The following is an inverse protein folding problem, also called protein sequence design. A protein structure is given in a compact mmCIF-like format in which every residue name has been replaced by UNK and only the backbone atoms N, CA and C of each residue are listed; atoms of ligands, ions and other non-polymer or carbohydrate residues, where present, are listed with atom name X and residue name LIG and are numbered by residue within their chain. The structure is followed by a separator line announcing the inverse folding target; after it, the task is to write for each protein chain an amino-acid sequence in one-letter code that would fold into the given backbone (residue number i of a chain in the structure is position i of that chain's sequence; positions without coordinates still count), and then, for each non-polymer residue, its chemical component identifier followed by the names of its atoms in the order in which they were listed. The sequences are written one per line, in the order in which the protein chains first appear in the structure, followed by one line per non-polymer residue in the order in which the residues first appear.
data_IF_787906299169
#
_entry.id   IF_787906299169
#
_cell.length_a   1.000
_cell.length_b   1.000
_cell.length_c   1.000
_cell.angle_alpha   90.00
_cell.angle_beta   90.00
_cell.angle_gamma   90.00
#
_symmetry.space_group_name_H-M   'P 1'
#
loop_
_entity.id
_entity.type
_entity.pdbx_description
1 polymer ?
#
# COMPACT_ATOMS: atom_id res chain seq x y z
N UNK A 1 7.67 -3.05 6.95
CA UNK A 1 8.89 -2.83 7.43
C UNK A 1 9.00 -1.05 7.25
N UNK A 2 9.34 -0.28 6.21
CA UNK A 2 9.58 0.80 5.64
C UNK A 2 9.17 2.43 6.59
N UNK A 3 7.77 2.00 6.74
CA UNK A 3 6.78 2.86 7.51
C UNK A 3 7.40 3.05 9.07
N UNK A 4 7.46 1.30 9.86
CA UNK A 4 7.61 1.08 11.08
C UNK A 4 9.22 2.00 11.26
N UNK A 5 10.22 2.17 10.54
CA UNK A 5 11.48 2.38 10.52
C UNK A 5 11.25 3.90 10.68
N UNK A 6 10.28 4.53 9.69
CA UNK A 6 10.38 5.73 9.62
C UNK A 6 9.63 6.53 10.70
N UNK A 7 8.74 5.95 11.57
CA UNK A 7 8.05 6.43 12.81
C UNK A 7 8.75 5.98 14.01
N UNK A 8 9.45 5.09 13.95
CA UNK A 8 9.71 4.68 15.48
C UNK A 8 11.33 4.26 15.45
N UNK A 9 12.06 4.34 14.59
CA UNK A 9 13.71 4.18 14.65
C UNK A 9 14.39 5.98 14.05
N UNK A 10 13.45 6.61 13.85
CA UNK A 10 14.50 7.79 13.94
C UNK A 10 14.28 8.13 11.77
N UNK A 11 14.11 7.55 11.12
CA UNK A 11 14.15 7.31 9.91
C UNK A 11 13.72 7.91 8.93
N UNK A 12 12.78 9.05 9.74
CA UNK A 12 12.37 10.18 8.98
C UNK A 12 12.95 11.34 8.86
N UNK A 13 14.55 11.77 9.39
CA UNK A 13 15.06 12.76 9.44
C UNK A 13 16.03 12.20 7.91
N UNK A 14 15.76 11.31 7.83
CA UNK A 14 16.50 10.63 6.63
C UNK A 14 16.34 10.24 5.77
N UNK A 15 14.74 10.73 5.45
CA UNK A 15 13.89 10.72 3.75
C UNK A 15 13.32 11.83 3.58
N UNK A 16 13.40 12.11 2.06
CA UNK A 16 13.28 13.04 1.83
C UNK A 16 11.43 12.74 1.12
N UNK A 17 11.79 11.52 -0.06
CA UNK A 17 10.76 11.11 -0.64
C UNK A 17 10.94 9.69 -0.27
N UNK A 18 8.91 9.23 -0.28
CA UNK A 18 8.72 7.65 -0.32
C UNK A 18 8.26 7.23 -1.33
N UNK A 19 8.56 6.26 -2.32
CA UNK A 19 7.38 5.90 -3.61
C UNK A 19 7.24 4.50 -2.60
N UNK A 20 5.63 4.35 -2.46
CA UNK A 20 5.02 3.25 -1.66
C UNK A 20 4.40 2.33 -3.18
N UNK A 21 4.46 1.22 -3.22
CA UNK A 21 3.72 0.37 -3.93
C UNK A 21 2.92 -0.26 -3.27
N UNK A 22 1.74 -0.11 -3.59
CA UNK A 22 0.19 -0.70 -3.06
C UNK A 22 0.83 -1.41 -1.68
N UNK A 23 1.26 -0.32 -0.74
CA UNK A 23 1.40 -0.44 0.76
C UNK A 23 0.97 -0.77 1.90
N UNK A 24 -0.52 -1.12 1.20
CA UNK A 24 -1.91 -1.66 2.33
C UNK A 24 -1.76 -0.35 3.37
N UNK A 25 -1.84 0.66 3.53
CA UNK A 25 -1.64 2.12 4.05
C UNK A 25 -2.78 1.71 4.96
N UNK A 26 -3.58 1.24 4.96
CA UNK A 26 -5.03 1.27 5.97
C UNK A 26 -5.28 -0.09 6.69
N UNK A 27 -4.10 -1.15 6.42
CA UNK A 27 -4.06 -2.68 6.62
C UNK A 27 -4.30 -3.41 5.31
N UNK A 28 -4.48 -4.66 5.43
CA UNK A 28 -5.11 -5.31 4.38
C UNK A 28 -6.13 -6.38 5.36
N UNK A 29 -7.73 -6.10 4.39
CA UNK A 29 -8.22 -6.88 5.23
C UNK A 29 -8.60 -8.62 4.41
N UNK A 30 -7.59 -9.10 3.52
CA UNK A 30 -7.55 -9.69 3.23
C UNK A 30 -6.38 -10.75 3.84
N UNK A 31 -5.65 -10.26 4.20
CA UNK A 31 -4.45 -10.53 5.02
C UNK A 31 -4.76 -10.70 5.99
N UNK A 32 -5.27 -9.95 6.76
CA UNK A 32 -5.97 -10.21 8.42
C UNK A 32 -6.75 -11.39 8.43
N UNK A 33 -7.16 -11.75 7.43
CA UNK A 33 -8.60 -12.95 7.05
C UNK A 33 -7.59 -13.97 6.41
N UNK A 34 -6.42 -14.58 5.74
CA UNK A 34 -5.53 -15.42 5.34
C UNK A 34 -4.86 -15.66 6.76
N UNK A 35 -4.39 -15.06 7.58
CA UNK A 35 -4.03 -14.96 8.32
C UNK A 35 -4.56 -15.78 9.90
N UNK A 36 -5.93 -15.18 9.95
CA UNK A 36 -7.00 -15.91 10.82
C UNK A 36 -7.00 -17.18 10.70
N UNK A 37 -6.85 -17.64 8.99
CA UNK A 37 -7.66 -18.88 8.75
C UNK A 37 -6.82 -19.77 8.73
N UNK A 38 -5.22 -20.35 9.40
CA UNK A 38 -4.51 -20.82 8.99
C UNK A 38 -4.32 -21.53 7.46
N UNK A 39 -4.58 -20.77 6.84
CA UNK A 39 -4.44 -21.32 5.17
C UNK A 39 -3.21 -21.81 4.99
N UNK A 40 -2.79 -22.85 4.90
CA UNK A 40 -1.67 -23.44 4.89
C UNK A 40 -0.62 -22.38 3.61
N UNK A 41 0.20 -21.52 4.26
CA UNK A 41 1.24 -20.84 3.43
C UNK A 41 1.71 -21.60 2.86
N UNK A 42 2.48 -21.55 1.29
CA UNK A 42 3.54 -22.47 0.74
C UNK A 42 5.07 -22.05 2.00
N UNK A 43 4.99 -22.95 2.82
CA UNK A 43 5.93 -22.81 3.88
C UNK A 43 7.42 -22.56 3.40
N UNK A 44 7.78 -21.28 3.33
CA UNK A 44 8.77 -21.38 2.85
C UNK A 44 9.81 -21.94 3.54
N UNK A 45 10.81 -22.76 2.62
CA UNK A 45 11.69 -24.23 3.01
C UNK A 45 12.48 -23.34 4.24
N UNK A 46 12.66 -23.88 5.69
CA UNK A 46 13.15 -23.88 6.71
C UNK A 46 14.57 -23.49 6.72
N UNK A 47 14.61 -21.87 6.78
CA UNK A 47 16.25 -21.24 6.74
C UNK A 47 16.86 -22.27 7.78
N UNK A 48 18.34 -22.65 7.60
CA UNK A 48 18.91 -23.47 8.35
C UNK A 48 19.10 -22.08 9.58
N UNK A 49 18.85 -22.35 10.85
CA UNK A 49 18.92 -21.56 12.44
C UNK A 49 20.82 -21.72 12.25
N UNK A 50 20.74 -19.97 11.74
CA UNK A 50 22.39 -19.60 11.53
C UNK A 50 22.08 -18.19 12.31
N UNK A 51 22.39 -18.01 13.78
CA UNK A 51 22.48 -16.74 14.44
C UNK A 51 21.88 -15.44 13.67
N UNK A 52 20.34 -15.16 13.96
CA UNK A 52 19.18 -14.35 14.00
C UNK A 52 19.69 -13.97 16.08
N UNK A 53 20.44 -12.84 15.97
CA UNK A 53 19.82 -12.17 17.31
C UNK A 53 18.38 -11.96 17.92
N UNK A 54 17.96 -12.77 18.45
CA UNK A 54 16.27 -11.87 19.05
C UNK A 54 16.55 -10.15 18.95
N UNK A 55 16.08 -10.61 17.53
CA UNK A 55 15.22 -8.97 16.78
C UNK A 55 13.92 -9.07 16.71
N UNK A 56 13.31 -8.88 17.66
CA UNK A 56 11.68 -9.25 17.83
C UNK A 56 10.98 -8.33 16.20
N UNK A 57 11.06 -9.44 14.99
CA UNK A 57 10.04 -8.99 13.97
C UNK A 57 8.21 -9.45 14.90
N UNK A 58 8.14 -7.95 14.69
CA UNK A 58 7.22 -7.80 15.30
C UNK A 58 5.81 -7.52 14.14
N UNK A 59 5.99 -9.25 13.76
CA UNK A 59 5.03 -9.58 12.37
C UNK A 59 3.90 -9.86 12.98
N UNK A 60 3.20 -9.84 14.20
CA UNK A 60 2.52 -9.23 14.74
C UNK A 60 1.51 -8.37 14.40
N UNK A 61 0.39 -8.03 13.83
CA UNK A 61 -0.59 -7.04 14.02
C UNK A 61 -0.79 -6.55 14.52
N UNK A 62 -0.71 -5.00 14.89
CA UNK A 62 -1.07 -5.00 16.78
C UNK A 62 -2.30 -5.05 16.55
N UNK A 63 -2.58 -5.58 17.73
CA UNK A 63 -3.79 -6.41 18.07
C UNK A 63 -5.02 -4.91 18.19
N UNK A 64 -5.87 -4.35 17.96
CA UNK A 64 -6.23 -3.44 17.96
C UNK A 64 -7.46 -4.10 18.93
N UNK A 65 -6.92 -4.53 20.45
CA UNK A 65 -7.20 -4.79 21.35
C UNK A 65 -7.48 -3.88 22.83
N UNK A 66 -7.96 -3.17 23.02
CA UNK A 66 -7.64 -3.10 24.53
C UNK A 66 -6.86 -3.00 25.60
N UNK A 67 -6.52 -2.06 26.35
CA UNK A 67 -6.07 -2.20 27.54
C UNK A 67 -4.51 -2.01 27.51
N UNK A 68 -4.26 -1.32 27.63
CA UNK A 68 -3.25 -0.92 29.05
C UNK A 68 -2.23 0.66 28.87
N UNK A 69 -2.63 1.72 29.46
CA UNK A 69 -2.24 2.82 29.51
C UNK A 69 -1.25 3.60 28.72
N UNK A 70 -1.46 3.95 27.39
CA UNK A 70 -0.65 4.89 26.72
C UNK A 70 -1.23 6.52 27.02
N UNK A 71 0.12 7.05 27.77
CA UNK A 71 -0.17 8.72 27.90
C UNK A 71 -0.27 9.41 26.55
N UNK A 72 -1.63 10.38 26.58
CA UNK A 72 -2.29 10.34 25.42
C UNK A 72 -1.29 11.44 25.01
N UNK A 73 -0.42 11.35 24.36
CA UNK A 73 0.18 12.04 22.65
C UNK A 73 -0.59 11.44 21.84
N UNK A 74 -1.63 12.64 21.34
CA UNK A 74 -2.20 13.15 20.04
C UNK A 74 -2.72 11.78 19.52
N UNK A 75 -4.20 11.66 18.98
CA UNK A 75 -5.03 11.07 18.54
C UNK A 75 -4.76 10.74 17.05
N UNK A 76 -5.04 9.04 17.22
CA UNK A 76 -4.50 8.61 15.48
C UNK A 76 -3.10 9.20 14.86
N UNK A 77 -2.36 8.04 14.50
CA UNK A 77 -1.05 7.72 13.90
C UNK A 77 -1.38 8.69 12.46
N UNK A 78 -0.99 9.25 12.43
CA UNK A 78 -0.18 10.04 11.07
C UNK A 78 -0.26 9.49 9.61
N UNK A 79 -1.20 9.51 8.85
CA UNK A 79 -0.80 8.53 7.99
C UNK A 79 0.88 9.17 7.08
N UNK A 80 0.81 9.95 6.59
CA UNK A 80 2.21 10.99 6.06
C UNK A 80 2.86 11.72 7.64
N UNK A 81 4.05 11.58 7.63
CA UNK A 81 5.23 11.80 8.60
C UNK A 81 6.16 13.48 7.85
N UNK A 82 5.82 14.24 8.46
CA UNK A 82 6.24 15.55 8.27
C UNK A 82 7.96 15.48 7.30
N UNK A 83 7.86 16.57 6.95
CA UNK A 83 9.49 16.46 5.96
C UNK A 83 9.38 15.35 4.99
N UNK A 84 8.56 14.55 4.96
CA UNK A 84 8.22 13.31 3.63
C UNK A 84 7.54 13.48 2.98
N UNK A 85 8.07 13.65 1.36
CA UNK A 85 6.87 13.65 0.39
C UNK A 85 6.47 12.36 0.51
N UNK A 86 5.35 11.64 -0.22
CA UNK A 86 4.91 10.36 -0.70
C UNK A 86 4.52 10.17 -1.88
N UNK A 87 4.66 9.21 -2.30
CA UNK A 87 3.82 8.52 -3.71
C UNK A 87 3.43 7.47 -3.24
N UNK A 88 1.46 7.33 -3.11
CA UNK A 88 1.44 5.97 -2.79
C UNK A 88 0.92 5.51 -4.63
N UNK A 89 1.38 4.59 -4.96
CA UNK A 89 1.02 3.93 -6.30
C UNK A 89 0.26 2.86 -6.04
N UNK A 90 -0.76 2.45 -6.93
CA UNK A 90 -1.29 1.40 -6.72
C UNK A 90 -2.14 0.88 -8.22
N UNK A 91 -3.26 0.12 -8.14
CA UNK A 91 -3.52 -0.53 -9.41
C UNK A 91 -5.64 -0.88 -8.87
N UNK A 92 -6.10 -0.67 -10.43
CA UNK A 92 -7.67 -0.97 -10.03
C UNK A 92 -7.56 -2.13 -9.69
N UNK A 93 -6.57 -2.99 -10.39
CA UNK A 93 -6.89 -4.39 -10.82
C UNK A 93 -5.85 -5.12 -8.98
N UNK A 94 -5.84 -4.06 -8.36
CA UNK A 94 -4.81 -5.00 -7.33
C UNK A 94 -5.61 -5.87 -6.05
N UNK A 95 -5.68 -7.03 -6.47
CA UNK A 95 -5.39 -8.76 -5.85
C UNK A 95 -5.55 -8.77 -4.55
N UNK A 96 -3.95 -8.24 -4.37
CA UNK A 96 -3.57 -8.58 -3.06
C UNK A 96 -3.63 -8.05 -1.79
N UNK A 97 -3.94 -6.26 -2.00
CA UNK A 97 -4.14 -4.99 -0.95
C UNK A 97 -5.46 -4.98 -1.74
N UNK A 98 -6.34 -5.72 -1.72
CA UNK A 98 -7.53 -5.39 -2.24
C UNK A 98 -8.56 -4.55 -0.90
N UNK A 99 -9.54 -3.83 -1.24
CA UNK A 99 -9.22 -2.75 -2.66
C UNK A 99 -9.14 -2.48 -2.57
N UNK A 100 -8.29 -1.56 -3.49
CA UNK A 100 -7.29 0.00 -4.10
C UNK A 100 -6.92 0.52 -3.60
N UNK A 101 -8.15 1.24 -2.80
CA UNK A 101 -8.40 2.09 -2.00
C UNK A 101 -7.73 2.40 -0.50
N UNK A 102 -7.49 1.10 0.09
CA UNK A 102 -6.65 0.62 1.36
C UNK A 102 -4.85 1.17 0.84
N UNK A 103 -4.43 1.47 -0.17
CA UNK A 103 -2.95 1.55 0.01
C UNK A 103 -2.66 3.00 -0.25
N UNK A 104 -3.84 3.91 0.07
CA UNK A 104 -4.39 5.61 -0.47
C UNK A 104 -3.87 5.77 0.95
N UNK A 105 -3.32 7.11 0.43
CA UNK A 105 -3.68 8.05 1.95
C UNK A 105 -4.77 9.11 1.51
N UNK A 106 -5.37 9.36 3.20
CA UNK A 106 -6.58 10.38 3.41
C UNK A 106 -6.25 11.29 4.27
N UNK A 107 -5.34 11.20 4.90
CA UNK A 107 -5.23 12.39 6.54
C UNK A 107 -4.54 13.75 5.51
N UNK A 108 -4.13 14.83 7.13
CA UNK A 108 -3.18 15.39 6.73
C UNK A 108 -1.55 14.78 6.40
N UNK A 109 -0.96 16.02 5.65
CA UNK A 109 0.95 15.54 4.96
C UNK A 109 0.52 15.83 3.43
N UNK A 110 2.20 15.51 3.17
CA UNK A 110 2.56 15.93 1.73
C UNK A 110 2.58 14.39 1.19
N UNK A 111 1.52 14.21 0.62
CA UNK A 111 1.37 12.84 -0.68
C UNK A 111 0.36 12.81 -1.56
N UNK A 112 0.92 12.26 -2.41
CA UNK A 112 0.29 12.18 -3.87
C UNK A 112 0.16 10.56 -4.27
N UNK A 113 -1.28 10.30 -4.21
CA UNK A 113 -2.23 9.06 -4.83
C UNK A 113 -2.01 9.39 -6.08
N UNK A 114 -1.97 8.02 -6.22
CA UNK A 114 -1.65 7.64 -7.93
C UNK A 114 -2.30 6.29 -8.38
N UNK A 115 -3.26 6.38 -9.14
CA UNK A 115 -3.84 4.85 -9.74
C UNK A 115 -3.15 4.75 -10.76
N UNK A 116 -2.67 3.64 -11.17
CA UNK A 116 -2.08 3.55 -12.52
C UNK A 116 -2.71 3.89 -13.99
N UNK A 117 -4.26 3.33 -13.89
CA UNK A 117 -4.97 3.76 -14.42
C UNK A 117 -5.20 5.17 -15.08
N UNK A 118 -4.84 6.31 -14.52
CA UNK A 118 -5.47 7.44 -14.56
C UNK A 118 -4.43 7.70 -15.05
N UNK A 119 -3.33 7.11 -15.37
CA UNK A 119 -2.14 7.63 -16.57
C UNK A 119 -2.08 6.64 -17.65
N UNK A 120 -2.47 5.37 -17.42
CA UNK A 120 -1.97 4.40 -18.78
C UNK A 120 -3.56 3.41 -18.02
N UNK A 121 -4.43 4.28 -18.96
CA UNK A 121 -5.98 3.71 -18.34
C UNK A 121 -5.76 1.28 -19.39
N UNK A 122 -4.93 1.29 -20.17
CA UNK A 122 -4.48 0.02 -21.34
C UNK A 122 -4.16 -1.06 -20.00
N UNK A 123 -2.96 0.14 -19.23
CA UNK A 123 -1.89 -1.06 -18.84
C UNK A 123 -2.61 -2.11 -18.03
N UNK A 124 -1.96 -3.28 -18.11
CA UNK A 124 -2.20 -4.67 -17.20
C UNK A 124 -1.49 -4.60 -16.56
N UNK A 125 -1.30 -3.76 -15.74
CA UNK A 125 -0.65 -3.51 -13.87
C UNK A 125 -1.39 -3.96 -13.30
N UNK A 126 -0.88 -5.06 -12.22
CA UNK A 126 -1.50 -6.10 -11.24
C UNK A 126 -0.15 -6.01 -10.06
N UNK A 127 -1.01 -6.25 -8.48
CA UNK A 127 0.28 -6.32 -7.34
C UNK A 127 1.29 -6.77 -7.87
N UNK A 128 1.54 -8.15 -8.76
CA UNK A 128 2.93 -8.83 -9.28
C UNK A 128 3.71 -7.94 -9.85
N UNK A 129 3.56 -6.91 -10.89
CA UNK A 129 3.85 -6.39 -11.48
C UNK A 129 4.03 -4.81 -11.61
N UNK A 130 3.51 -4.15 -10.13
CA UNK A 130 3.67 -3.08 -9.83
C UNK A 130 5.29 -2.46 -9.85
N UNK A 131 6.24 -3.47 -9.12
CA UNK A 131 7.55 -3.56 -9.02
C UNK A 131 8.88 -3.43 -10.30
N UNK A 132 7.78 -4.41 -11.67
CA UNK A 132 8.96 -4.17 -12.72
C UNK A 132 8.40 -4.34 -13.88
N UNK A 133 7.31 -3.64 -13.83
CA UNK A 133 6.47 -3.30 -15.16
C UNK A 133 7.22 -1.98 -15.92
N UNK A 134 7.42 -1.72 -17.10
CA UNK A 134 8.01 -0.78 -17.46
C UNK A 134 7.38 0.33 -17.29
N UNK A 135 6.27 0.46 -17.21
CA UNK A 135 5.59 1.85 -17.33
C UNK A 135 5.48 2.12 -16.00
N UNK A 136 5.69 1.24 -14.61
CA UNK A 136 5.80 2.25 -13.20
C UNK A 136 6.94 2.35 -12.91
N UNK A 137 7.92 1.80 -13.77
CA UNK A 137 9.53 2.05 -13.56
C UNK A 137 9.58 3.42 -13.90
N UNK A 138 8.93 3.72 -15.28
CA UNK A 138 9.30 5.18 -15.76
C UNK A 138 9.00 5.67 -14.54
N UNK A 139 7.36 5.61 -14.02
CA UNK A 139 6.27 6.78 -12.87
C UNK A 139 7.33 6.67 -12.56
N UNK A 140 8.30 5.72 -11.60
CA UNK A 140 8.94 5.75 -10.18
C UNK A 140 9.99 6.69 -10.08
N UNK A 141 10.46 6.29 -11.85
CA UNK A 141 11.96 7.24 -11.95
C UNK A 141 11.98 8.81 -12.00
N UNK A 142 10.02 8.93 -12.53
CA UNK A 142 10.11 10.94 -12.65
C UNK A 142 9.92 11.34 -11.32
N UNK A 143 9.13 10.29 -10.68
CA UNK A 143 8.57 11.16 -9.30
C UNK A 143 10.00 10.98 -8.31
N UNK A 144 11.04 9.84 -8.35
CA UNK A 144 12.83 10.00 -7.97
C UNK A 144 12.99 11.54 -7.93
N UNK A 145 13.51 11.83 -9.23
CA UNK A 145 14.13 12.73 -10.24
C UNK A 145 13.24 14.02 -9.92
N UNK A 146 12.42 14.71 -10.33
CA UNK A 146 11.53 15.41 -10.52
C UNK A 146 10.36 15.72 -9.39
N UNK A 147 9.89 14.67 -9.21
CA UNK A 147 8.46 14.69 -8.73
C UNK A 147 6.97 14.34 -10.09
N UNK A 148 7.65 14.44 -11.28
CA UNK A 148 6.59 14.45 -11.94
C UNK A 148 5.43 13.23 -12.05
N UNK A 149 4.70 12.55 -11.87
CA UNK A 149 3.82 11.81 -12.23
C UNK A 149 3.83 11.34 -13.58
N UNK A 150 4.81 10.43 -13.99
CA UNK A 150 4.88 10.51 -15.83
C UNK A 150 5.25 8.85 -15.93
N UNK A 151 4.28 8.44 -16.54
CA UNK A 151 4.17 6.75 -16.68
C UNK A 151 3.93 6.42 -18.21
N UNK A 152 5.29 6.06 -18.80
CA UNK A 152 5.65 5.58 -20.37
C UNK A 152 4.27 4.01 -20.51
N UNK A 153 3.21 4.34 -21.07
CA UNK A 153 2.46 3.38 -20.84
C UNK A 153 3.03 2.05 -21.91
N UNK A 154 3.29 1.23 -21.50
CA UNK A 154 3.58 -0.02 -22.40
C UNK A 154 2.17 -0.98 -23.79
N UNK A 155 1.02 0.14 -23.19
CA UNK A 155 -0.01 -0.66 -23.99
C UNK A 155 -0.63 0.79 -24.23
N UNK A 156 -0.66 1.19 -25.87
CA UNK A 156 -1.49 2.55 -26.47
C UNK A 156 -2.62 2.70 -25.85
N UNK A 157 -2.92 4.01 -25.88
CA UNK A 157 -4.31 4.69 -24.51
C UNK A 157 -5.60 4.75 -25.36
N UNK A 158 -5.61 3.82 -26.78
CA UNK A 158 -6.88 3.97 -27.30
C UNK A 158 -7.41 2.71 -27.97
N UNK A 159 -8.89 2.79 -27.60
CA UNK A 159 -9.52 3.06 -26.62
C UNK A 159 -9.03 2.37 -25.52
N UNK A 160 -9.39 3.50 -24.35
CA UNK A 160 -9.45 3.17 -22.72
C UNK A 160 -10.41 2.12 -22.62
N UNK A 161 -9.37 1.21 -22.62
CA UNK A 161 -10.32 0.27 -21.58
C UNK A 161 -10.58 0.43 -20.10
N UNK A 162 -11.95 0.10 -19.90
CA UNK A 162 -12.88 0.44 -18.72
C UNK A 162 -12.52 -0.99 -17.73
N UNK A 163 -11.34 -0.21 -17.07
CA UNK A 163 -11.23 -1.32 -16.09
C UNK A 163 -11.61 -0.90 -14.89
N UNK A 164 -12.95 -2.05 -14.06
CA UNK A 164 -13.55 -2.35 -13.16
C UNK A 164 -12.54 -2.40 -11.93
N UNK A 165 -12.79 -1.57 -10.79
CA UNK A 165 -11.79 -2.11 -9.50
C UNK A 165 -12.59 -3.17 -8.87
N UNK A 166 -11.64 -3.94 -8.48
CA UNK A 166 -11.31 -5.40 -7.44
C UNK A 166 -11.75 -4.42 -6.24
N UNK A 167 -13.39 -5.13 -6.08
CA UNK A 167 -13.77 -4.75 -5.01
C UNK A 167 -13.33 -5.91 -3.45
N UNK A 168 -13.28 -6.80 -3.52
CA UNK A 168 -12.57 -7.45 -3.04
C UNK A 168 -11.95 -9.18 -3.51
N UNK A 169 -11.56 -10.26 -3.14
CA UNK A 169 -11.09 -10.97 -3.73
C UNK A 169 -12.25 -12.25 -3.48
N UNK A 170 -12.86 -12.86 -4.30
CA UNK A 170 -13.86 -13.62 -4.13
C UNK A 170 -13.50 -14.64 -2.54
N UNK A 171 -14.64 -14.37 -1.80
CA UNK A 171 -14.16 -15.25 -0.40
C UNK A 171 -14.05 -14.53 0.41
N UNK A 172 -13.64 -13.05 0.34
CA UNK A 172 -13.19 -12.09 1.12
C UNK A 172 -14.23 -11.32 1.76
N UNK A 173 -14.29 -10.93 2.94
CA UNK A 173 -15.09 -10.00 3.52
C UNK A 173 -14.20 -8.63 4.31
N UNK A 174 -14.10 -7.64 3.48
CA UNK A 174 -14.17 -6.29 4.11
C UNK A 174 -14.39 -6.49 5.72
N UNK A 175 -14.08 -5.65 6.85
CA UNK A 175 -14.12 -5.40 8.51
C UNK A 175 -15.52 -4.93 8.63
N UNK A 176 -15.96 -5.11 9.33
CA UNK A 176 -17.01 -3.89 9.62
C UNK A 176 -16.90 -2.60 10.08
N UNK A 177 -17.38 -1.94 9.04
CA UNK A 177 -16.83 -0.43 9.55
C UNK A 177 -16.06 0.03 8.52
N UNK A 178 -15.62 -0.95 7.21
CA UNK A 178 -14.67 -0.34 6.31
C UNK A 178 -15.25 0.32 5.53
N UNK A 179 -15.05 2.02 5.40
CA UNK A 179 -15.91 2.50 4.43
C UNK A 179 -14.79 3.04 3.70
N UNK A 180 -15.16 3.09 1.94
CA UNK A 180 -14.39 3.90 0.98
C UNK A 180 -14.04 5.00 0.82
N UNK A 181 -13.60 5.87 1.37
CA UNK A 181 -12.72 7.39 1.62
C UNK A 181 -13.99 8.22 0.24
N UNK A 182 -14.07 9.13 0.27
CA UNK A 182 -15.21 9.87 -0.59
C UNK A 182 -14.84 10.32 -1.75
N UNK A 183 -13.45 10.72 -1.66
CA UNK A 183 -12.76 10.89 -3.07
C UNK A 183 -12.22 9.85 -3.81
N UNK A 184 -12.47 8.26 -3.29
CA UNK A 184 -11.83 7.26 -4.57
C UNK A 184 -13.48 6.98 -4.58
N UNK A 185 -14.54 7.59 -4.52
CA UNK A 185 -16.10 6.66 -5.26
C UNK A 185 -15.87 6.77 -6.84
N UNK A 186 -14.94 7.68 -7.30
CA UNK A 186 -15.14 8.15 -8.70
C UNK A 186 -15.02 7.03 -9.40
N UNK A 187 -13.92 5.59 -9.05
CA UNK A 187 -13.49 4.85 -9.47
C UNK A 187 -14.45 3.37 -9.92
N UNK A 188 -16.17 3.45 -8.86
CA UNK A 188 -17.12 2.53 -9.09
C UNK A 188 -17.98 3.31 -9.14
N UNK A 189 -18.25 4.60 -10.76
CA UNK A 189 -19.30 4.57 -11.14
C UNK A 189 -18.82 4.58 -12.50
#
# INVERSE_FOLDING_TARGET
MGRYWLKDHGGAKLVRKAVILSGMILGSPYQAQWLRQEMPAHRPPPVPAAAVPDDESDTRVPRAGHGRRRDHRSERPRQALPGITYYNITTLREEESAPFWINLMTGPGRYRNIVTQDLCPNDPIVHTTLNIAPSTQSLIDGLLRTGAARMTCMTPSSPAMKVKPLRTPPGVRLPAGSVMPPQFVKYYR
#
